data_IF_572875114956
#
_entry.id   IF_572875114956
#
_cell.length_a   1.000
_cell.length_b   1.000
_cell.length_c   1.000
_cell.angle_alpha   90.00
_cell.angle_beta   90.00
_cell.angle_gamma   90.00
#
_symmetry.space_group_name_H-M   'P 1'
#
loop_
_entity.id
_entity.type
_entity.pdbx_description
1 polymer ?
#
# COMPACT_ATOMS: atom_id res chain seq x y z
N UNK A 1 20.46 -3.43 7.86
CA UNK A 1 19.28 -2.99 7.62
C UNK A 1 18.60 -1.82 8.79
N UNK A 2 18.56 -0.83 8.48
CA UNK A 2 17.42 0.24 9.57
C UNK A 2 16.87 -0.44 10.28
N UNK A 3 16.16 -0.09 11.68
CA UNK A 3 15.36 -0.47 12.22
C UNK A 3 14.03 0.33 11.45
N UNK A 4 13.72 1.30 11.25
CA UNK A 4 12.81 2.28 10.92
C UNK A 4 12.24 2.02 9.34
N UNK A 5 13.49 1.44 8.52
CA UNK A 5 12.88 0.65 7.66
C UNK A 5 11.77 -0.96 7.58
N UNK A 6 12.72 -1.36 8.42
CA UNK A 6 12.47 -3.05 8.97
C UNK A 6 10.64 -2.48 9.61
N UNK A 7 10.62 -1.82 10.04
CA UNK A 7 8.95 -1.37 10.98
C UNK A 7 8.22 -0.97 9.90
N UNK A 8 8.77 -0.01 8.92
CA UNK A 8 8.16 0.62 7.59
C UNK A 8 7.38 -0.19 6.43
N UNK A 9 8.27 -1.44 5.96
CA UNK A 9 8.40 -2.46 5.30
C UNK A 9 7.22 -3.28 5.95
N UNK A 10 6.90 -3.52 7.34
CA UNK A 10 6.36 -4.45 7.51
C UNK A 10 5.27 -3.94 7.99
N UNK A 11 4.86 -3.11 8.55
CA UNK A 11 3.44 -2.47 8.82
C UNK A 11 2.63 -2.21 7.12
N UNK A 12 3.71 -1.27 6.35
CA UNK A 12 2.99 -1.33 4.77
C UNK A 12 2.97 -2.50 4.38
N UNK A 13 3.55 -3.49 4.64
CA UNK A 13 3.25 -4.69 3.86
C UNK A 13 2.30 -5.65 5.03
N UNK A 14 1.74 -5.53 6.33
CA UNK A 14 0.47 -6.24 6.80
C UNK A 14 -0.68 -5.05 5.98
N UNK A 15 -0.72 -4.40 5.89
CA UNK A 15 -1.50 -3.32 5.52
C UNK A 15 -1.95 -3.61 3.83
N UNK A 16 -0.86 -3.71 3.02
CA UNK A 16 -0.99 -4.02 1.80
C UNK A 16 -2.04 -5.50 1.79
N UNK A 17 -0.99 -6.70 2.37
CA UNK A 17 -1.96 -7.60 2.45
C UNK A 17 -3.78 -7.91 3.05
N UNK A 18 -4.01 -6.52 4.11
CA UNK A 18 -5.27 -6.36 4.77
C UNK A 18 -6.25 -5.84 3.69
N UNK A 19 -6.00 -4.84 2.79
CA UNK A 19 -6.84 -4.36 1.50
C UNK A 19 -7.28 -5.46 0.94
N UNK A 20 -6.60 -6.42 0.26
CA UNK A 20 -6.70 -7.77 -0.19
C UNK A 20 -7.94 -8.08 0.71
N UNK A 21 -7.48 -8.53 1.73
CA UNK A 21 -8.47 -9.50 2.98
C UNK A 21 -10.02 -8.72 3.12
N UNK A 22 -9.61 -7.90 3.05
CA UNK A 22 -10.96 -6.60 3.36
C UNK A 22 -12.07 -6.71 2.06
N UNK A 23 -11.00 -6.82 0.72
CA UNK A 23 -11.86 -6.57 -0.36
C UNK A 23 -13.22 -7.19 -0.38
N UNK A 24 -13.17 -8.10 -0.46
CA UNK A 24 -14.24 -9.18 -0.44
C UNK A 24 -15.38 -9.05 0.26
N UNK A 25 -15.52 -8.37 1.61
CA UNK A 25 -16.09 -8.02 2.52
C UNK A 25 -17.05 -5.96 1.89
N UNK A 26 -16.00 -4.99 1.86
CA UNK A 26 -16.22 -3.98 1.56
C UNK A 26 -16.46 -3.57 0.15
N UNK A 27 -16.21 -4.20 -0.86
CA UNK A 27 -16.69 -4.63 -2.61
C UNK A 27 -17.09 -5.42 -3.17
N UNK A 28 -17.33 -6.50 -2.52
CA UNK A 28 -17.30 -7.75 -3.49
C UNK A 28 -16.74 -8.13 -4.18
N UNK A 29 -15.56 -7.48 -5.10
CA UNK A 29 -14.55 -8.48 -5.59
C UNK A 29 -13.47 -9.04 -4.36
N UNK A 30 -12.86 -10.30 -4.82
CA UNK A 30 -11.34 -10.98 -4.72
C UNK A 30 -10.37 -9.86 -4.81
N UNK A 31 -10.74 -8.83 -6.07
CA UNK A 31 -9.39 -8.31 -6.49
C UNK A 31 -9.80 -7.01 -6.25
N UNK A 32 -9.50 -6.20 -5.36
CA UNK A 32 -9.76 -4.96 -5.17
C UNK A 32 -9.91 -3.59 -6.68
N UNK A 33 -9.03 -4.01 -7.15
CA UNK A 33 -9.16 -3.15 -8.33
C UNK A 33 -10.16 -3.57 -9.47
N UNK A 34 -10.94 -4.55 -9.41
CA UNK A 34 -11.90 -5.17 -10.74
C UNK A 34 -13.44 -4.37 -9.70
N UNK A 35 -13.50 -3.72 -8.70
CA UNK A 35 -14.38 -3.23 -7.97
C UNK A 35 -14.56 -1.34 -8.74
N UNK A 36 -16.09 -1.19 -9.00
CA UNK A 36 -15.81 0.26 -9.62
C UNK A 36 -15.80 1.38 -8.93
N UNK A 37 -14.89 1.35 -7.00
CA UNK A 37 -15.23 2.12 -6.62
C UNK A 37 -14.00 2.46 -6.48
N UNK A 38 -14.02 3.57 -5.48
CA UNK A 38 -12.67 4.01 -4.87
C UNK A 38 -11.83 3.50 -4.32
N UNK A 39 -12.44 2.32 -3.74
CA UNK A 39 -11.51 1.65 -2.55
C UNK A 39 -10.61 1.44 -2.34
N UNK A 40 -9.45 0.70 -3.69
CA UNK A 40 -8.45 0.24 -3.55
C UNK A 40 -7.12 1.19 -3.65
N UNK A 41 -7.34 2.41 -4.57
CA UNK A 41 -6.32 3.84 -4.80
C UNK A 41 -6.67 4.32 -3.26
N UNK A 42 -7.95 4.47 -2.92
CA UNK A 42 -8.50 5.29 -2.00
C UNK A 42 -7.51 4.27 -0.10
N UNK A 43 -7.66 3.08 -0.26
CA UNK A 43 -6.86 2.89 0.99
C UNK A 43 -5.54 2.45 0.67
N UNK A 44 -4.85 2.33 -0.33
CA UNK A 44 -3.37 2.13 -0.66
C UNK A 44 -2.95 3.82 -0.20
N UNK A 45 -3.98 4.96 -0.36
CA UNK A 45 -3.43 6.66 -0.36
C UNK A 45 -3.23 6.47 1.14
N UNK A 46 -4.28 5.87 1.85
CA UNK A 46 -4.36 6.14 3.39
C UNK A 46 -3.23 5.95 4.37
N UNK A 47 -2.99 4.24 3.63
CA UNK A 47 -2.24 3.82 4.41
C UNK A 47 -0.96 4.33 4.48
N UNK A 48 -0.17 4.56 2.92
CA UNK A 48 0.67 5.80 2.86
C UNK A 48 0.56 7.18 3.66
N UNK A 49 0.01 7.88 3.56
CA UNK A 49 -0.52 9.24 4.24
C UNK A 49 -0.38 9.00 5.46
N UNK A 50 -1.59 7.83 6.59
CA UNK A 50 -1.53 7.49 8.27
C UNK A 50 0.31 6.99 8.28
N UNK A 51 0.49 6.26 7.79
CA UNK A 51 2.05 5.52 8.40
C UNK A 51 3.01 6.45 8.28
N UNK A 52 3.62 7.33 7.40
CA UNK A 52 3.75 8.72 7.30
C UNK A 52 3.98 9.97 7.93
N UNK A 53 2.79 10.32 8.43
CA UNK A 53 2.28 11.33 9.34
C UNK A 53 2.67 10.78 10.49
N UNK A 54 2.92 9.48 11.21
CA UNK A 54 3.05 8.96 12.17
C UNK A 54 4.87 9.18 11.97
N UNK A 55 5.56 8.30 10.94
CA UNK A 55 6.80 7.91 10.77
C UNK A 55 7.23 8.28 9.76
N UNK A 56 7.79 9.57 9.34
CA UNK A 56 8.30 10.26 7.64
C UNK A 56 9.22 9.76 7.19
N UNK A 57 10.46 8.65 7.85
CA UNK A 57 11.34 8.69 7.26
C UNK A 57 11.26 7.37 6.23
N UNK A 58 11.83 7.09 5.44
CA UNK A 58 12.12 6.39 4.43
C UNK A 58 11.21 5.75 4.00
N UNK A 59 10.32 6.96 2.97
CA UNK A 59 9.21 6.50 2.35
C UNK A 59 9.36 5.28 0.95
N UNK A 60 9.91 5.56 0.59
CA UNK A 60 10.31 4.20 -0.45
C UNK A 60 9.75 2.79 0.32
N UNK A 61 10.20 2.90 1.51
CA UNK A 61 9.62 1.33 2.27
C UNK A 61 8.26 1.21 2.38
N UNK A 62 7.63 2.03 2.34
CA UNK A 62 6.05 2.09 2.22
C UNK A 62 5.57 1.57 1.04
N UNK A 63 5.89 1.99 0.23
CA UNK A 63 5.42 1.99 -1.35
C UNK A 63 6.31 0.04 -1.43
N UNK A 64 7.04 -0.35 -1.06
CA UNK A 64 8.17 -1.03 -0.99
C UNK A 64 7.14 -2.60 -0.69
N UNK A 65 6.79 -2.21 0.94
CA UNK A 65 5.88 -3.04 1.64
C UNK A 65 4.89 -3.26 1.52
N UNK A 66 3.56 -2.17 0.74
CA UNK A 66 2.40 -2.06 0.00
C UNK A 66 2.32 -3.38 -1.40
N UNK A 67 3.66 -2.97 -1.97
CA UNK A 67 3.92 -4.11 -3.15
C UNK A 67 3.90 -5.08 -2.55
N UNK A 68 4.80 -5.35 -1.85
CA UNK A 68 5.24 -7.08 -1.51
C UNK A 68 3.90 -7.78 -0.04
N UNK A 69 3.69 -6.78 0.30
CA UNK A 69 1.93 -7.17 1.12
C UNK A 69 0.76 -8.41 0.18
N UNK A 70 1.00 -7.14 -0.46
CA UNK A 70 -0.10 -7.27 -1.83
C UNK A 70 0.10 -8.78 -2.90
N UNK A 71 1.26 -8.43 -2.98
CA UNK A 71 1.83 -9.67 -4.25
C UNK A 71 1.99 -10.69 -3.08
N UNK A 72 2.51 -11.07 -1.97
CA UNK A 72 2.31 -12.40 -0.94
C UNK A 72 0.71 -12.74 -0.68
N UNK A 73 -0.31 -11.77 -0.55
CA UNK A 73 -1.08 -12.39 -0.35
C UNK A 73 -2.17 -12.98 -1.76
N UNK A 74 -1.78 -11.92 -2.51
CA UNK A 74 -2.08 -12.95 -3.81
C UNK A 74 -1.59 -14.54 -4.28
N UNK A 75 0.19 -14.68 -3.98
CA UNK A 75 0.40 -15.84 -4.36
C UNK A 75 0.32 -16.71 -2.88
N UNK A 76 -0.68 -16.78 -1.59
CA UNK A 76 -1.02 -17.12 -1.17
C UNK A 76 -2.44 -17.53 -0.79
N UNK A 77 -3.02 -16.69 -1.22
CA UNK A 77 -4.67 -17.38 -0.82
C UNK A 77 -5.52 -16.64 -2.05
N UNK A 78 -4.61 -16.41 -3.66
CA UNK A 78 -5.80 -16.74 -4.36
C UNK A 78 -4.74 -17.89 -5.58
N UNK A 79 -6.33 -18.26 -6.43
CA UNK A 79 -5.67 -19.04 -7.64
C UNK A 79 -4.46 -18.55 -8.42
N UNK A 80 -3.29 -18.22 -8.80
CA UNK A 80 -2.41 -17.97 -9.49
C UNK A 80 -2.88 -18.35 -11.59
N UNK A 81 -3.06 -17.28 -11.86
CA UNK A 81 -3.58 -17.47 -13.07
C UNK A 81 -1.99 -17.01 -14.24
N UNK A 82 -2.68 -16.80 -15.38
CA UNK A 82 -1.93 -16.24 -16.52
C UNK A 82 -1.43 -14.66 -16.76
N UNK A 83 -2.46 -13.82 -16.00
CA UNK A 83 -2.57 -13.12 -15.75
C UNK A 83 -1.50 -12.09 -14.58
N UNK A 84 -0.92 -13.07 -13.65
CA UNK A 84 0.08 -12.82 -12.34
C UNK A 84 1.10 -11.93 -12.97
N UNK A 85 1.75 -11.85 -13.64
CA UNK A 85 2.79 -10.53 -14.71
C UNK A 85 2.47 -9.41 -14.40
N UNK A 86 0.72 -9.42 -15.64
CA UNK A 86 -0.08 -7.99 -15.50
C UNK A 86 -0.20 -7.80 -14.20
N UNK A 87 -0.80 -8.56 -13.51
CA UNK A 87 -1.58 -8.08 -12.43
C UNK A 87 -0.07 -7.65 -11.23
N UNK A 88 1.10 -7.92 -11.52
CA UNK A 88 2.21 -7.84 -10.25
C UNK A 88 2.98 -6.32 -11.26
N UNK A 89 2.62 -6.01 -11.69
CA UNK A 89 3.11 -4.95 -12.76
C UNK A 89 1.91 -3.97 -12.46
N UNK A 90 0.78 -4.23 -12.25
CA UNK A 90 -0.01 -3.07 -12.11
C UNK A 90 -0.17 -2.86 -10.34
N UNK A 91 0.38 -3.55 -9.78
CA UNK A 91 0.29 -3.65 -8.55
C UNK A 91 1.86 -2.70 -8.12
N UNK A 92 2.78 -2.63 -8.76
CA UNK A 92 4.09 -2.13 -8.66
C UNK A 92 3.74 0.02 -9.25
N UNK A 93 2.88 -0.25 -9.98
CA UNK A 93 1.68 1.11 -10.97
C UNK A 93 0.91 1.38 -9.18
N UNK A 94 0.43 0.84 -8.86
CA UNK A 94 -0.30 1.39 -7.85
C UNK A 94 0.40 1.49 -6.59
N UNK A 95 1.31 0.75 -6.15
CA UNK A 95 2.44 1.08 -5.23
C UNK A 95 2.97 2.78 -5.09
N UNK A 96 3.39 3.72 -6.54
CA UNK A 96 3.13 4.73 -6.68
C UNK A 96 2.32 5.47 -5.61
N UNK A 97 1.14 5.31 -5.45
CA UNK A 97 -0.08 5.84 -4.91
C UNK A 97 0.37 6.29 -3.43
N UNK A 98 0.69 4.70 -2.91
CA UNK A 98 1.16 4.95 -1.65
C UNK A 98 2.66 5.81 -0.95
N UNK A 99 3.57 5.59 -2.26
CA UNK A 99 4.54 6.56 -2.20
C UNK A 99 3.84 7.97 -2.21
N UNK A 100 3.32 8.45 -3.11
CA UNK A 100 3.06 10.31 -3.29
C UNK A 100 1.78 10.37 -2.39
N UNK A 101 1.18 9.66 -1.35
CA UNK A 101 0.30 10.08 -0.37
C UNK A 101 1.63 10.30 0.82
N UNK A 102 2.17 9.27 1.07
CA UNK A 102 3.34 9.22 1.78
C UNK A 102 4.12 10.66 1.81
N UNK A 103 4.71 10.96 0.79
CA UNK A 103 5.10 11.99 0.45
C UNK A 103 4.27 13.53 1.10
N UNK A 104 3.32 13.51 0.40
CA UNK A 104 2.12 14.66 0.62
C UNK A 104 1.99 14.94 2.63
N UNK A 105 1.70 13.58 3.01
CA UNK A 105 1.98 13.23 4.62
C UNK A 105 3.37 14.43 5.28
N UNK A 106 4.63 13.88 4.45
CA UNK A 106 5.62 14.21 5.33
C UNK A 106 5.69 15.64 4.88
N UNK A 107 5.49 15.85 3.49
CA UNK A 107 5.62 17.63 3.30
C UNK A 107 4.53 18.69 4.51
N UNK A 108 3.07 18.09 4.83
CA UNK A 108 2.15 18.42 5.76
C UNK A 108 3.28 18.58 6.96
N UNK A 109 3.62 17.10 7.32
CA UNK A 109 3.96 17.69 8.83
C UNK A 109 4.92 18.62 8.99
N UNK A 110 5.79 18.71 8.14
CA UNK A 110 7.03 19.86 8.15
C UNK A 110 6.77 20.92 7.91
N UNK A 111 5.51 21.47 6.92
CA UNK A 111 4.55 22.79 7.10
C UNK A 111 4.14 23.40 8.61
N UNK A 112 3.77 22.24 8.38
CA UNK A 112 3.41 22.09 10.69
C UNK A 112 4.38 23.03 11.83
N UNK A 113 5.82 22.33 11.13
CA UNK A 113 6.91 22.62 12.07
C UNK A 113 7.33 23.76 12.06
N UNK A 114 7.26 24.56 11.21
CA UNK A 114 7.86 26.23 10.64
C UNK A 114 6.48 27.41 10.49
N UNK A 115 5.62 26.63 11.31
CA UNK A 115 4.64 28.27 11.51
C UNK A 115 3.99 28.25 13.01
#
# INVERSE_FOLDING_TARGET
MNKDIKINLLLSGLFGALIWALSPYIVGHTEPWDSDTYYYFASIGVVGFTLSLIRPNNLWAYATGIFIGQFLYILVFLPIGPLLVVGTIFLLFSSAVCYFSSMAAKLLKESYKHG
#
